data_IF_956849685642
#
_entry.id   IF_956849685642
#
_cell.length_a   1.000
_cell.length_b   1.000
_cell.length_c   1.000
_cell.angle_alpha   90.00
_cell.angle_beta   90.00
_cell.angle_gamma   90.00
#
_symmetry.space_group_name_H-M   'P 1'
#
loop_
_entity.id
_entity.type
_entity.pdbx_description
1 polymer ?
#
# COMPACT_ATOMS: atom_id res chain seq x y z
N UNK A 1 14.23 0.13 10.94
CA UNK A 1 13.22 0.28 10.47
C UNK A 1 12.91 2.20 9.88
N UNK A 2 12.17 1.85 8.51
CA UNK A 2 12.58 3.41 7.95
C UNK A 2 10.90 3.10 7.58
N UNK A 3 10.17 4.75 6.88
CA UNK A 3 9.23 5.09 6.87
C UNK A 3 9.08 4.69 5.46
N UNK A 4 8.33 4.09 5.03
CA UNK A 4 8.23 3.92 3.81
C UNK A 4 6.19 4.78 3.07
N UNK A 5 6.28 5.20 2.56
CA UNK A 5 4.90 5.34 1.33
C UNK A 5 4.62 4.31 0.15
N UNK A 6 3.38 3.70 0.49
CA UNK A 6 3.02 2.64 0.05
C UNK A 6 1.48 3.25 -0.82
N UNK A 7 1.77 2.91 -2.11
CA UNK A 7 0.34 2.82 -2.97
C UNK A 7 -0.06 1.43 -3.14
N UNK A 8 -1.53 1.65 -3.13
CA UNK A 8 -2.38 0.79 -3.18
C UNK A 8 -3.75 0.48 -4.25
N UNK A 9 -4.14 -0.35 -4.89
CA UNK A 9 -4.95 -0.19 -5.37
C UNK A 9 -6.28 -1.19 -4.26
N UNK A 10 -7.11 -0.27 -3.76
CA UNK A 10 -8.13 -1.26 -3.82
C UNK A 10 -9.23 -1.33 -4.36
N UNK A 11 -9.97 -2.87 -4.30
CA UNK A 11 -11.25 -3.09 -4.70
C UNK A 11 -12.27 -2.15 -4.63
N UNK A 12 -13.40 -1.73 -5.32
CA UNK A 12 -14.30 -0.75 -4.99
C UNK A 12 -15.06 -1.25 -3.87
N UNK A 13 -15.95 -0.89 -3.24
CA UNK A 13 -16.45 -1.53 -2.36
C UNK A 13 -18.17 -0.94 -2.67
N UNK A 14 -18.23 -0.77 -5.12
CA UNK A 14 -19.07 -0.48 -4.93
C UNK A 14 -19.05 -1.49 -6.26
N UNK A 15 -20.60 -2.13 -6.17
CA UNK A 15 -20.14 -3.41 -7.09
C UNK A 15 -20.00 -3.00 -8.82
N UNK A 16 -18.98 -3.35 -9.05
CA UNK A 16 -18.94 -3.08 -10.60
C UNK A 16 -18.03 -1.73 -10.69
N UNK A 17 -18.10 -0.87 -9.24
CA UNK A 17 -17.14 0.38 -9.50
C UNK A 17 -15.31 0.36 -9.68
N UNK A 18 -15.31 1.05 -10.45
CA UNK A 18 -13.71 0.83 -10.68
C UNK A 18 -12.48 0.60 -9.47
N UNK A 19 -11.88 0.07 -9.74
CA UNK A 19 -10.99 0.48 -8.13
C UNK A 19 -10.25 1.55 -7.91
N UNK A 20 -10.18 1.51 -6.69
CA UNK A 20 -9.47 3.06 -6.35
C UNK A 20 -8.51 2.95 -5.99
N UNK A 21 -7.13 3.92 -5.98
CA UNK A 21 -6.46 4.45 -5.51
C UNK A 21 -5.95 4.92 -4.15
N UNK A 22 -4.81 4.07 -3.04
CA UNK A 22 -4.87 4.21 -1.94
C UNK A 22 -3.40 4.60 -1.51
N UNK A 23 -3.27 5.62 -0.12
CA UNK A 23 -2.28 5.62 -0.29
C UNK A 23 -1.23 5.23 1.10
N UNK A 24 -0.82 4.26 2.00
CA UNK A 24 -0.58 4.29 3.28
C UNK A 24 1.55 4.54 3.52
N UNK A 25 1.87 5.19 5.14
CA UNK A 25 2.83 5.58 5.85
C UNK A 25 2.51 4.36 6.88
N UNK A 26 3.75 3.52 6.26
CA UNK A 26 4.13 2.20 6.96
C UNK A 26 5.68 2.38 7.44
N UNK A 27 5.62 1.81 8.84
CA UNK A 27 7.48 1.55 9.21
C UNK A 27 7.79 0.21 8.96
N UNK A 28 8.83 -0.22 7.93
CA UNK A 28 9.45 -1.52 7.81
C UNK A 28 10.84 -1.63 7.85
N UNK A 29 11.35 -2.57 7.74
CA UNK A 29 12.90 -3.24 7.51
C UNK A 29 13.14 -2.74 5.82
N UNK A 30 12.12 -2.76 5.14
CA UNK A 30 12.54 -3.17 3.65
C UNK A 30 11.25 -2.79 2.84
N UNK A 31 11.38 -2.67 1.38
CA UNK A 31 10.19 -2.36 0.32
C UNK A 31 9.29 -3.51 0.96
N UNK A 32 9.81 -5.00 0.52
CA UNK A 32 8.56 -6.12 0.88
C UNK A 32 7.98 -6.23 1.75
N UNK A 33 8.29 -6.11 2.60
CA UNK A 33 7.54 -6.00 4.27
C UNK A 33 6.80 -4.93 4.18
N UNK A 34 7.24 -3.86 4.08
CA UNK A 34 6.32 -2.25 3.89
C UNK A 34 4.52 -2.49 2.90
N UNK A 35 5.15 -3.42 1.61
CA UNK A 35 4.36 -3.58 0.35
C UNK A 35 3.08 -5.13 0.93
N UNK A 36 4.15 -6.04 1.89
CA UNK A 36 3.08 -6.95 2.86
C UNK A 36 2.35 -6.50 3.57
N UNK A 37 2.75 -5.64 4.27
CA UNK A 37 2.28 -5.26 6.06
C UNK A 37 0.57 -4.27 4.83
N UNK A 38 1.14 -3.48 4.10
CA UNK A 38 0.29 -2.67 3.80
C UNK A 38 -1.14 -3.30 2.73
N UNK A 39 -0.96 -4.51 2.97
CA UNK A 39 -1.71 -5.51 1.94
C UNK A 39 -2.84 -6.40 2.55
N UNK A 40 -4.17 -6.19 1.87
CA UNK A 40 -5.06 -6.85 3.02
C UNK A 40 -5.80 -7.40 2.01
N UNK A 41 -7.05 -7.98 2.67
CA UNK A 41 -8.00 -8.78 1.83
C UNK A 41 -8.76 -7.75 0.61
N UNK A 42 -8.67 -6.55 0.21
CA UNK A 42 -9.38 -5.66 -0.47
C UNK A 42 -8.57 -4.85 -1.42
N UNK A 43 -7.30 -4.79 -0.68
CA UNK A 43 -6.47 -3.36 -0.68
C UNK A 43 -4.81 -4.77 -1.27
N UNK A 44 -4.42 -3.75 -2.33
CA UNK A 44 -3.05 -4.89 -2.82
C UNK A 44 -1.80 -3.42 -3.08
N UNK A 45 -0.63 -4.01 -2.64
CA UNK A 45 0.47 -2.96 -2.59
C UNK A 45 0.90 -3.13 -4.40
N UNK A 46 1.47 -2.07 -4.75
CA UNK A 46 1.55 -2.03 -6.18
C UNK A 46 3.26 -1.49 -5.65
N UNK A 47 3.61 -0.38 -5.12
CA UNK A 47 4.73 -0.11 -5.39
C UNK A 47 4.86 0.62 -3.32
N UNK A 48 6.08 0.66 -2.79
CA UNK A 48 6.53 1.21 -1.95
C UNK A 48 7.23 2.10 -1.99
N UNK A 49 7.96 3.06 -1.93
CA UNK A 49 9.04 4.28 -1.66
C UNK A 49 9.38 4.54 -0.43
N UNK A 50 10.85 4.83 0.03
CA UNK A 50 11.49 4.97 1.41
C UNK A 50 11.34 6.60 1.22
N UNK A 51 11.04 7.25 2.74
CA UNK A 51 10.10 8.40 2.45
C UNK A 51 10.63 8.97 3.86
N UNK A 52 12.05 9.56 3.28
CA UNK A 52 12.89 10.39 4.54
C UNK A 52 14.34 9.98 4.34
N UNK A 53 15.55 11.07 4.12
CA UNK A 53 16.45 11.07 4.09
C UNK A 53 17.27 10.59 5.91
#
# INVERSE_FOLDING_TARGET
>A
MKLYLVRLQCMSVIAGGPDEISFAYLQAEDEEEAKKEASDGMCFAIDAAEVGE
#
